data_IF_059411961516
#
_entry.id   IF_059411961516
#
_cell.length_a   1.000
_cell.length_b   1.000
_cell.length_c   1.000
_cell.angle_alpha   90.00
_cell.angle_beta   90.00
_cell.angle_gamma   90.00
#
_symmetry.space_group_name_H-M   'P 1'
#
loop_
_entity.id
_entity.type
_entity.pdbx_description
1 polymer ?
#
# COMPACT_ATOMS: atom_id res chain seq x y z
N UNK A 1 4.07 13.00 9.88
CA UNK A 1 4.13 13.26 8.15
C UNK A 1 4.32 11.58 7.87
N UNK A 2 5.29 10.78 7.86
CA UNK A 2 5.85 9.37 7.80
C UNK A 2 4.72 8.44 7.83
N UNK A 3 4.50 8.60 9.42
CA UNK A 3 3.73 7.42 9.94
C UNK A 3 1.99 7.55 9.62
N UNK A 4 1.80 8.93 9.16
CA UNK A 4 0.88 8.96 8.61
C UNK A 4 0.52 8.23 7.14
N UNK A 5 1.68 8.46 6.31
CA UNK A 5 1.53 7.84 4.85
C UNK A 5 1.96 6.28 4.69
N UNK A 6 2.15 5.89 5.83
CA UNK A 6 2.79 4.51 6.31
C UNK A 6 1.61 3.89 6.74
N UNK A 7 0.73 4.51 7.30
CA UNK A 7 -0.77 3.76 8.04
C UNK A 7 -1.93 4.24 6.87
N UNK A 8 -1.99 5.00 5.96
CA UNK A 8 -2.13 5.37 4.49
C UNK A 8 -2.40 4.11 3.45
N UNK A 9 -0.79 3.79 3.07
CA UNK A 9 -0.59 2.71 2.77
C UNK A 9 -1.33 1.54 3.13
N UNK A 10 -0.82 0.92 4.53
CA UNK A 10 -1.53 -0.14 5.16
C UNK A 10 -3.09 -0.41 4.83
N UNK A 11 -3.30 0.77 5.14
CA UNK A 11 -4.99 1.07 5.20
C UNK A 11 -5.68 0.68 3.63
N UNK A 12 -4.68 1.45 2.75
CA UNK A 12 -4.76 0.45 1.19
C UNK A 12 -5.09 -0.82 0.74
N UNK A 13 -3.63 -1.39 1.71
CA UNK A 13 -3.45 -2.52 1.11
C UNK A 13 -4.54 -4.27 2.00
N UNK A 14 -4.78 -3.48 2.96
CA UNK A 14 -5.88 -3.85 3.35
C UNK A 14 -6.66 -3.73 3.15
N UNK A 15 -7.43 -2.65 2.33
CA UNK A 15 -8.73 -3.06 1.56
C UNK A 15 -8.79 -3.69 0.17
N UNK A 16 -7.46 -3.56 -0.55
CA UNK A 16 -7.24 -4.48 -1.76
C UNK A 16 -7.58 -5.59 -0.91
N UNK A 17 -6.72 -6.29 0.08
CA UNK A 17 -6.93 -7.65 0.48
C UNK A 17 -8.47 -7.92 0.88
N UNK A 18 -9.30 -6.92 1.06
CA UNK A 18 -10.27 -7.21 1.75
C UNK A 18 -11.59 -7.34 0.47
N UNK A 19 -11.10 -7.11 -0.91
CA UNK A 19 -11.82 -6.79 -1.71
C UNK A 19 -12.02 -7.90 -2.68
N UNK A 20 -10.34 -8.32 -2.79
CA UNK A 20 -9.93 -9.71 -3.34
C UNK A 20 -10.77 -10.91 -2.49
N UNK A 21 -11.10 -10.81 -1.17
CA UNK A 21 -11.75 -11.86 -0.46
C UNK A 21 -10.50 -13.03 0.29
N UNK A 22 -9.32 -12.58 0.42
CA UNK A 22 -8.18 -13.40 0.64
C UNK A 22 -7.84 -13.46 2.01
N UNK A 23 -7.30 -13.98 2.58
CA UNK A 23 -6.55 -14.30 4.06
C UNK A 23 -5.43 -13.35 3.89
N UNK A 24 -5.29 -12.78 5.03
CA UNK A 24 -4.06 -12.08 5.34
C UNK A 24 -2.37 -12.57 4.92
N UNK A 25 -2.81 -14.20 5.24
CA UNK A 25 -1.22 -15.02 4.72
C UNK A 25 -0.89 -15.00 3.26
N UNK A 26 -2.71 -15.37 2.52
CA UNK A 26 -2.31 -15.29 1.04
C UNK A 26 -1.85 -14.10 0.24
N UNK A 27 -2.74 -12.97 0.78
CA UNK A 27 -2.15 -11.34 0.65
C UNK A 27 -0.44 -10.94 1.01
N UNK A 28 -0.46 -11.26 1.84
CA UNK A 28 1.31 -11.03 2.68
C UNK A 28 2.46 -11.86 1.24
N UNK A 29 2.10 -13.27 0.79
CA UNK A 29 2.29 -13.99 0.07
C UNK A 29 2.74 -12.97 -1.69
N UNK A 30 1.40 -12.80 -1.90
CA UNK A 30 1.49 -11.85 -3.25
C UNK A 30 2.12 -10.50 -3.34
N UNK A 31 2.60 -10.09 -1.72
CA UNK A 31 3.14 -8.88 -1.90
C UNK A 31 5.13 -9.58 -1.26
N UNK A 32 5.24 -10.80 -1.35
CA UNK A 32 6.61 -11.13 -1.17
C UNK A 32 7.06 -10.91 0.19
N UNK A 33 6.02 -10.26 0.94
CA UNK A 33 6.25 -10.48 2.50
C UNK A 33 6.35 -11.43 3.38
N UNK A 34 6.91 -11.56 4.44
CA UNK A 34 7.10 -12.28 5.78
C UNK A 34 5.53 -11.94 6.37
N UNK A 35 4.70 -13.54 6.79
CA UNK A 35 3.65 -13.56 7.35
C UNK A 35 3.74 -12.51 8.81
N UNK A 36 5.16 -12.35 9.60
CA UNK A 36 5.09 -11.56 10.81
C UNK A 36 5.45 -10.20 10.21
N UNK A 37 6.06 -10.19 9.22
CA UNK A 37 6.22 -9.05 8.65
C UNK A 37 5.05 -7.91 8.21
N UNK A 38 4.11 -8.75 7.69
CA UNK A 38 2.56 -8.56 6.82
C UNK A 38 2.01 -7.97 8.62
N UNK A 39 1.50 -8.94 9.34
CA UNK A 39 1.12 -9.17 11.01
C UNK A 39 1.49 -7.61 11.52
N UNK A 40 2.86 -7.14 11.53
CA UNK A 40 3.23 -6.34 12.13
C UNK A 40 3.02 -4.81 11.68
N UNK A 41 2.55 -5.22 10.64
CA UNK A 41 2.49 -3.89 9.41
C UNK A 41 1.14 -3.41 9.36
N UNK A 42 0.07 -4.34 9.36
CA UNK A 42 -1.10 -4.18 9.61
C UNK A 42 -1.51 -3.82 10.62
N UNK A 43 -0.93 -4.03 12.01
CA UNK A 43 -1.28 -3.88 13.37
C UNK A 43 -1.85 -2.72 13.70
N UNK A 44 -2.80 -2.18 13.63
CA UNK A 44 -2.77 -0.40 13.49
C UNK A 44 -3.08 -0.12 14.91
N UNK A 45 -2.33 -0.95 15.83
CA UNK A 45 -1.80 -0.12 17.20
C UNK A 45 -0.92 -1.12 18.18
N UNK A 46 0.03 -0.49 18.98
CA UNK A 46 0.90 -1.08 19.77
C UNK A 46 2.01 -1.31 19.77
N UNK A 47 2.84 -0.17 18.94
CA UNK A 47 4.55 0.82 19.35
C UNK A 47 4.87 1.18 18.66
N UNK A 48 4.82 3.05 19.33
CA UNK A 48 5.08 4.42 18.67
C UNK A 48 6.58 4.12 18.73
N UNK A 49 7.39 2.88 19.17
CA UNK A 49 8.63 2.95 19.33
C UNK A 49 9.16 1.05 18.78
N UNK A 50 8.66 0.53 17.99
CA UNK A 50 8.66 -0.71 17.25
C UNK A 50 9.76 -0.18 15.71
N UNK A 51 11.02 -0.39 15.50
CA UNK A 51 10.88 0.00 14.37
C UNK A 51 9.87 -0.24 13.65
N UNK A 52 9.41 0.64 12.73
CA UNK A 52 8.19 0.48 11.65
C UNK A 52 8.76 -0.26 10.25
N UNK A 53 8.25 -1.07 9.96
CA UNK A 53 8.66 -2.19 8.54
C UNK A 53 8.48 -1.38 7.47
N UNK A 54 9.97 -1.29 7.18
CA UNK A 54 10.35 -0.43 6.26
C UNK A 54 9.27 -1.06 4.86
N UNK A 55 8.47 -0.56 4.64
CA UNK A 55 7.66 -0.50 3.45
C UNK A 55 8.16 0.11 2.63
N UNK A 56 9.22 -0.63 1.47
CA UNK A 56 9.42 0.20 -0.02
C UNK A 56 8.23 -0.17 -0.97
N UNK A 57 7.62 1.38 -0.85
CA UNK A 57 6.41 1.39 -1.84
C UNK A 57 6.88 0.96 -3.43
N UNK A 58 8.26 1.46 -3.69
CA UNK A 58 8.45 0.82 -5.22
C UNK A 58 8.64 -1.08 -5.34
N UNK A 59 8.41 -1.42 -4.43
CA UNK A 59 8.52 -3.10 -4.07
C UNK A 59 6.91 -3.91 -3.77
N UNK A 60 6.39 -2.68 -3.04
CA UNK A 60 4.57 -2.61 -3.16
C UNK A 60 3.96 -2.15 -4.40
N UNK A 61 4.00 -1.57 -4.97
CA UNK A 61 4.03 -1.11 -6.71
C UNK A 61 3.92 -1.76 -7.51
N UNK A 62 5.93 -2.59 -7.58
CA UNK A 62 5.84 -3.51 -8.66
C UNK A 62 5.20 -4.99 -7.71
N UNK A 63 5.07 -5.41 -6.84
CA UNK A 63 4.63 -6.65 -6.84
C UNK A 63 2.68 -6.27 -7.11
N UNK A 64 1.88 -4.92 -6.63
CA UNK A 64 0.75 -4.77 -7.07
C UNK A 64 0.64 -5.21 -8.80
N UNK A 65 1.78 -4.61 -9.42
CA UNK A 65 1.64 -4.43 -11.39
C UNK A 65 1.66 -6.10 -11.81
N UNK A 66 2.69 -6.87 -11.00
CA UNK A 66 2.73 -8.05 -11.26
C UNK A 66 1.54 -8.91 -10.99
N UNK A 67 0.83 -8.69 -9.72
CA UNK A 67 -0.11 -9.49 -9.69
C UNK A 67 -1.43 -9.24 -10.69
N UNK A 68 -1.65 -7.94 -11.25
CA UNK A 68 -2.03 -7.66 -12.02
C UNK A 68 -2.06 -8.04 -13.44
N UNK A 69 -0.81 -8.06 -13.91
CA UNK A 69 -0.30 -9.23 -14.92
C UNK A 69 -0.73 -10.43 -15.00
N UNK A 70 -0.51 -10.95 -13.88
CA UNK A 70 -0.24 -12.28 -14.01
C UNK A 70 -1.49 -13.45 -13.09
N UNK A 71 -2.44 -12.58 -12.60
CA UNK A 71 -3.26 -13.41 -11.20
C UNK A 71 -4.74 -12.37 -11.70
N UNK A 72 -5.65 -14.23 -12.11
CA UNK A 72 -6.84 -13.20 -13.05
C UNK A 72 -7.96 -12.66 -11.45
N UNK A 73 -7.41 -13.52 -10.55
CA UNK A 73 -8.23 -13.06 -9.37
C UNK A 73 -7.61 -11.40 -8.58
N UNK A 74 -6.46 -11.17 -9.51
CA UNK A 74 -6.58 -9.65 -9.20
C UNK A 74 -6.91 -8.49 -10.78
N UNK A 75 -6.97 -8.97 -11.61
CA UNK A 75 -7.27 -8.51 -12.99
C UNK A 75 -9.02 -8.20 -12.24
N UNK A 76 -10.09 -9.19 -12.57
CA UNK A 76 -11.21 -9.20 -12.50
C UNK A 76 -11.87 -7.98 -11.37
N UNK A 77 -10.69 -7.48 -10.39
CA UNK A 77 -10.69 -6.60 -9.33
C UNK A 77 -10.08 -5.03 -9.46
N UNK A 78 -9.47 -5.51 -11.12
CA UNK A 78 -8.96 -3.85 -11.31
C UNK A 78 -9.59 -2.46 -11.20
N UNK A 79 -10.64 -2.24 -11.23
CA UNK A 79 -10.99 -1.16 -11.00
C UNK A 79 -10.98 -0.17 -9.68
N UNK A 80 -11.48 -1.50 -8.91
CA UNK A 80 -11.45 -1.46 -7.66
C UNK A 80 -10.22 -1.27 -7.17
N UNK A 81 -9.06 -2.11 -7.00
CA UNK A 81 -7.62 -2.00 -7.04
C UNK A 81 -7.24 -0.26 -7.22
N UNK A 82 -7.57 -0.08 -8.78
CA UNK A 82 -6.73 0.97 -9.19
C UNK A 82 -7.78 2.40 -8.33
N UNK A 83 -9.05 2.52 -8.16
CA UNK A 83 -9.90 3.32 -6.99
C UNK A 83 -9.22 3.37 -5.53
N UNK A 84 -8.66 2.03 -4.95
CA UNK A 84 -7.28 2.27 -3.73
C UNK A 84 -6.60 2.79 -3.67
N UNK A 85 -5.72 2.30 -4.82
CA UNK A 85 -3.92 3.14 -4.97
C UNK A 85 -4.49 4.48 -5.83
N UNK A 86 -5.26 4.96 -6.66
CA UNK A 86 -5.70 6.30 -6.52
C UNK A 86 -6.40 7.06 -5.43
N UNK A 87 -7.25 6.49 -4.76
CA UNK A 87 -7.17 7.38 -2.97
C UNK A 87 -6.23 7.70 -2.17
N UNK A 88 -5.34 6.28 -2.37
CA UNK A 88 -3.74 6.58 -0.96
C UNK A 88 -2.97 7.08 -1.60
N UNK A 89 -2.70 7.12 -3.11
CA UNK A 89 -1.39 7.63 -3.40
C UNK A 89 -1.46 9.00 -4.08
N UNK A 90 -2.46 9.39 -4.71
CA UNK A 90 -3.53 10.68 -5.12
C UNK A 90 -2.86 11.72 -4.45
N UNK A 91 -4.00 11.89 -3.06
CA UNK A 91 -3.22 12.62 -2.17
C UNK A 91 -1.66 12.91 -1.48
N UNK A 92 -1.35 11.61 -1.68
CA UNK A 92 0.37 12.04 -1.85
C UNK A 92 1.00 12.58 -2.84
N UNK A 93 0.51 11.88 -4.18
CA UNK A 93 1.16 12.72 -5.01
C UNK A 93 1.33 14.60 -5.30
N UNK A 94 -0.24 14.52 -4.82
CA UNK A 94 -0.57 16.18 -4.45
C UNK A 94 0.58 16.84 -3.59
N UNK A 95 0.48 16.06 -2.74
CA UNK A 95 1.33 16.79 -1.33
C UNK A 95 2.84 16.82 -1.39
N UNK A 96 3.21 16.15 -2.07
CA UNK A 96 4.72 16.07 -2.59
C UNK A 96 5.25 17.02 -3.87
N UNK A 97 3.83 17.08 -4.77
CA UNK A 97 3.94 18.44 -5.33
C UNK A 97 4.09 19.33 -4.84
N UNK A 98 3.04 19.96 -4.34
CA UNK A 98 2.48 21.09 -3.16
C UNK A 98 4.16 21.54 -1.99
N UNK A 99 4.97 20.53 -1.93
CA UNK A 99 6.08 20.62 -1.02
C UNK A 99 7.63 20.82 -1.87
N UNK A 100 7.01 20.18 -3.32
CA UNK A 100 8.57 20.45 -4.47
C UNK A 100 8.60 21.73 -4.87
N UNK A 101 10.20 22.22 -4.60
CA UNK A 101 10.66 23.45 -4.97
C UNK A 101 10.10 24.51 -6.33
N UNK A 102 9.96 23.16 -7.22
CA UNK A 102 9.63 23.68 -8.48
C UNK A 102 7.70 24.06 -8.92
N UNK A 103 7.08 24.27 -7.22
CA UNK A 103 5.78 24.31 -7.68
C UNK A 103 5.71 26.01 -6.91
N UNK A 104 6.56 26.28 -6.23
CA UNK A 104 6.71 27.52 -5.70
C UNK A 104 7.16 28.36 -6.89
N UNK A 105 7.52 28.31 -7.68
CA UNK A 105 7.83 29.21 -8.94
C UNK A 105 7.12 29.01 -9.65
N UNK A 106 5.59 28.57 -9.76
CA UNK A 106 4.81 29.03 -11.11
C UNK A 106 3.68 29.65 -10.05
#
# INVERSE_FOLDING_TARGET
METEIYQKVITCLENIRMHLKISQLEFAAFLSLTREGYRLAIAKDTNRHKPYIKLDLIHIFSAILFNLENYQLWRENLTIIQQEINSCFANYYLQLLALSPVAKNS
#
